data_IF_688061932154
#
_entry.id   IF_688061932154
#
_cell.length_a   1.000
_cell.length_b   1.000
_cell.length_c   1.000
_cell.angle_alpha   90.00
_cell.angle_beta   90.00
_cell.angle_gamma   90.00
#
_symmetry.space_group_name_H-M   'P 1'
#
loop_
_entity.id
_entity.type
_entity.pdbx_description
1 polymer ?
#
# COMPACT_ATOMS: atom_id res chain seq x y z
N UNK A 1 -6.06 -5.02 9.95
CA UNK A 1 -6.24 -3.75 8.96
C UNK A 1 -7.60 -2.66 9.51
N UNK A 2 -6.96 -1.02 9.79
CA UNK A 2 -7.54 0.25 9.38
C UNK A 2 -7.84 1.01 8.52
N UNK A 3 -8.90 2.32 8.86
CA UNK A 3 -8.89 3.54 8.24
C UNK A 3 -8.47 4.30 9.20
N UNK A 4 -8.00 5.23 8.39
CA UNK A 4 -7.97 6.80 8.96
C UNK A 4 -8.01 7.59 7.99
N UNK A 5 -8.38 9.16 8.61
CA UNK A 5 -8.45 10.32 7.84
C UNK A 5 -7.46 10.92 7.86
N UNK A 6 -6.48 11.84 6.50
CA UNK A 6 -5.71 12.17 7.01
C UNK A 6 -5.77 13.43 5.44
N UNK A 7 -5.45 14.23 5.14
CA UNK A 7 -5.45 15.20 4.48
C UNK A 7 -6.95 15.35 3.67
N UNK A 8 -8.22 15.60 4.50
CA UNK A 8 -9.25 15.34 4.07
C UNK A 8 -9.90 14.01 3.16
N UNK A 9 -9.02 13.21 3.52
CA UNK A 9 -8.68 11.95 2.38
C UNK A 9 -8.67 10.73 3.39
N UNK A 10 -9.66 9.73 3.14
CA UNK A 10 -9.74 8.33 3.86
C UNK A 10 -8.26 7.20 3.28
N UNK A 11 -7.86 6.81 4.35
CA UNK A 11 -6.48 6.32 4.23
C UNK A 11 -6.27 4.94 4.94
N UNK A 12 -5.32 3.85 4.79
CA UNK A 12 -5.78 2.68 5.33
C UNK A 12 -4.29 2.10 5.62
N UNK A 13 -4.06 1.69 6.86
CA UNK A 13 -3.19 0.38 6.76
C UNK A 13 -3.04 -0.99 7.24
N UNK A 14 -1.95 -1.82 6.68
CA UNK A 14 -2.13 -2.93 6.30
C UNK A 14 -1.20 -3.76 6.66
N UNK A 15 -1.48 -4.48 7.89
CA UNK A 15 0.37 -5.40 8.98
C UNK A 15 -0.19 -6.93 8.74
N UNK A 16 0.56 -7.75 7.68
CA UNK A 16 0.85 -9.10 7.85
C UNK A 16 1.65 -9.25 7.95
N UNK A 17 1.69 -11.06 8.75
CA UNK A 17 2.85 -11.31 9.02
C UNK A 17 3.11 -12.63 7.95
N UNK A 18 4.87 -12.31 7.51
CA UNK A 18 5.47 -12.34 6.27
C UNK A 18 4.88 -13.97 6.09
N UNK A 19 5.13 -14.77 7.46
CA UNK A 19 4.43 -16.39 6.66
C UNK A 19 3.18 -16.61 6.06
N UNK A 20 2.80 -15.50 5.93
CA UNK A 20 1.17 -15.16 5.22
C UNK A 20 1.12 -14.94 3.97
N UNK A 21 2.77 -14.04 3.85
CA UNK A 21 2.43 -13.17 2.43
C UNK A 21 2.17 -14.53 1.38
N UNK A 22 1.90 -13.80 -0.26
CA UNK A 22 1.12 -14.35 -1.32
C UNK A 22 0.23 -15.16 -1.47
N UNK A 23 -0.24 -15.63 -0.40
CA UNK A 23 -1.48 -16.49 -0.08
C UNK A 23 -2.84 -15.49 -0.44
N UNK A 24 -3.34 -14.21 -0.87
CA UNK A 24 -4.25 -13.85 -0.71
C UNK A 24 -4.68 -12.66 0.02
N UNK A 25 -4.48 -13.16 1.16
CA UNK A 25 -4.99 -12.58 2.15
C UNK A 25 -4.85 -10.93 2.57
N UNK A 26 -3.69 -10.19 1.76
CA UNK A 26 -3.39 -9.08 1.84
C UNK A 26 -5.26 -8.26 0.97
N UNK A 27 -5.53 -8.89 -0.25
CA UNK A 27 -6.59 -8.89 -1.34
C UNK A 27 -8.19 -8.79 -0.34
N UNK A 28 -7.65 -10.21 0.04
CA UNK A 28 -8.96 -10.19 1.03
C UNK A 28 -9.08 -8.80 2.45
N UNK A 29 -8.62 -8.69 3.07
CA UNK A 29 -8.88 -7.68 3.91
C UNK A 29 -8.89 -6.04 3.22
N UNK A 30 -8.06 -5.89 2.23
CA UNK A 30 -8.41 -4.87 1.19
C UNK A 30 -9.93 -4.73 0.95
N UNK A 31 -10.29 -5.49 0.39
CA UNK A 31 -11.56 -5.97 -0.39
C UNK A 31 -12.62 -5.82 0.95
N UNK A 32 -12.33 -6.47 2.21
CA UNK A 32 -13.14 -5.80 3.37
C UNK A 32 -13.51 -4.57 3.46
N UNK A 33 -12.41 -3.41 3.45
CA UNK A 33 -12.48 -2.27 3.57
C UNK A 33 -12.92 -1.20 3.07
N UNK A 34 -12.95 -2.04 1.54
CA UNK A 34 -13.46 -1.23 0.08
C UNK A 34 -14.92 -1.50 -0.09
N UNK A 35 -15.94 -2.42 0.78
CA UNK A 35 -17.16 -2.13 1.00
C UNK A 35 -17.92 -0.83 1.29
N UNK A 36 -16.84 -0.38 2.25
CA UNK A 36 -17.44 0.93 3.41
C UNK A 36 -16.69 1.70 3.23
N UNK A 37 -15.86 1.89 1.99
CA UNK A 37 -15.26 3.46 1.43
C UNK A 37 -14.86 3.25 0.23
N UNK A 38 -15.33 4.53 -0.29
CA UNK A 38 -15.55 4.95 -1.51
C UNK A 38 -13.64 5.60 -2.31
N UNK A 39 -13.30 5.79 -1.40
CA UNK A 39 -12.24 6.05 -1.58
C UNK A 39 -10.51 5.33 -0.46
N UNK A 40 -9.74 5.20 -1.29
CA UNK A 40 -8.23 4.63 -0.16
C UNK A 40 -7.42 5.52 -0.68
N UNK A 41 -6.30 6.24 0.25
CA UNK A 41 -5.31 6.24 -0.21
C UNK A 41 -3.88 5.72 0.57
N UNK A 42 -2.81 5.53 0.25
CA UNK A 42 -1.94 4.86 0.96
C UNK A 42 -0.24 5.36 0.72
N UNK A 43 0.73 5.22 1.60
CA UNK A 43 1.85 5.42 0.90
C UNK A 43 2.34 4.12 0.43
N UNK A 44 3.10 3.96 -0.74
CA UNK A 44 3.64 2.68 -0.94
C UNK A 44 5.64 2.66 -1.50
N UNK A 45 6.34 2.52 -0.74
CA UNK A 45 7.67 2.50 -1.31
C UNK A 45 8.03 1.57 -2.97
N UNK A 46 8.72 2.22 -3.57
CA UNK A 46 8.30 1.70 -5.16
C UNK A 46 9.21 1.05 -5.49
N UNK A 47 10.84 0.71 -4.20
CA UNK A 47 11.56 0.54 -4.99
C UNK A 47 11.83 -0.71 -4.11
N UNK A 48 12.95 -1.36 -4.95
CA UNK A 48 13.27 -2.63 -4.68
C UNK A 48 14.82 -2.91 -4.26
N UNK A 49 15.73 -1.77 -3.96
CA UNK A 49 16.60 -1.70 -4.02
C UNK A 49 16.87 -2.01 -2.54
N UNK A 50 16.22 -1.95 -1.32
CA UNK A 50 16.69 -2.01 -0.38
C UNK A 50 16.71 -3.22 0.45
N UNK A 51 18.11 -3.52 1.38
CA UNK A 51 18.30 -4.71 2.39
C UNK A 51 17.51 -4.78 3.29
N UNK A 52 16.43 -5.78 3.92
CA UNK A 52 15.90 -6.12 5.10
C UNK A 52 16.62 -6.69 6.11
N UNK A 53 16.66 -6.30 7.22
CA UNK A 53 16.78 -6.43 8.44
C UNK A 53 17.83 -8.18 8.50
N UNK A 54 16.91 -8.99 7.70
CA UNK A 54 17.08 -10.54 7.47
C UNK A 54 18.41 -11.01 6.35
N UNK A 55 18.62 -9.32 5.61
CA UNK A 55 19.29 -9.94 4.65
C UNK A 55 18.67 -10.20 2.84
N UNK A 56 17.35 -10.15 2.84
CA UNK A 56 16.78 -10.95 1.84
C UNK A 56 16.92 -9.13 1.32
N UNK A 57 15.85 -9.13 0.18
CA UNK A 57 15.80 -8.05 -0.58
C UNK A 57 13.88 -7.60 -0.23
N UNK A 58 13.84 -5.84 -0.19
CA UNK A 58 12.88 -5.61 -0.10
C UNK A 58 12.06 -5.84 -1.39
N UNK A 59 10.96 -6.47 -1.51
CA UNK A 59 10.15 -6.48 -2.76
C UNK A 59 9.02 -5.47 -2.43
N UNK A 60 8.98 -4.15 -3.04
CA UNK A 60 7.93 -3.69 -3.44
C UNK A 60 6.45 -4.13 -3.50
N UNK A 61 5.31 -3.77 -2.58
CA UNK A 61 3.98 -4.19 -2.72
C UNK A 61 3.47 -3.19 -4.48
N UNK A 62 4.34 -2.45 -4.88
CA UNK A 62 3.32 -1.75 -6.23
C UNK A 62 2.48 -2.52 -6.77
N UNK A 63 3.19 -3.92 -7.53
CA UNK A 63 2.15 -4.78 -8.41
C UNK A 63 1.05 -5.18 -7.46
N UNK A 64 1.11 -5.45 -6.18
CA UNK A 64 -0.23 -5.73 -5.59
C UNK A 64 -1.35 -5.14 -5.17
N UNK A 65 -0.80 -3.46 -5.26
CA UNK A 65 -1.75 -2.67 -5.56
C UNK A 65 -2.20 -2.18 -6.82
N UNK A 66 -1.24 -2.75 -8.06
CA UNK A 66 -2.57 -2.40 -9.40
C UNK A 66 -2.95 -3.37 -9.70
N UNK A 67 -2.74 -4.59 -9.01
CA UNK A 67 -4.02 -5.82 -9.04
C UNK A 67 -4.41 -5.31 -8.74
N UNK A 68 -5.28 -4.77 -7.15
CA UNK A 68 -6.44 -4.53 -6.31
C UNK A 68 -6.70 -3.20 -7.16
N UNK A 69 -6.76 -2.44 -8.07
CA UNK A 69 -6.97 -1.42 -8.71
C UNK A 69 -6.86 0.17 -8.41
N UNK A 70 -5.38 -0.07 -7.34
CA UNK A 70 -5.19 1.51 -7.63
C UNK A 70 -4.62 1.83 -8.53
N UNK A 71 -4.80 3.08 -8.37
CA UNK A 71 -3.62 4.22 -9.46
C UNK A 71 -2.58 4.35 -8.48
N UNK A 72 -1.47 4.63 -9.26
CA UNK A 72 0.01 5.31 -8.44
C UNK A 72 -0.24 6.93 -8.90
N UNK A 73 -0.03 8.14 -8.08
CA UNK A 73 -0.08 9.08 -8.15
C UNK A 73 1.31 9.63 -8.24
N UNK A 74 2.30 9.46 -9.43
CA UNK A 74 3.38 9.49 -9.12
C UNK A 74 4.00 10.58 -9.23
N UNK A 75 3.69 11.72 -8.95
CA UNK A 75 3.86 12.93 -8.47
C UNK A 75 3.39 13.54 -7.19
N UNK A 76 2.83 12.73 -6.27
CA UNK A 76 2.39 12.97 -4.88
C UNK A 76 3.58 12.35 -4.25
N UNK A 77 4.41 11.97 -3.55
CA UNK A 77 5.84 11.25 -3.03
C UNK A 77 6.21 11.94 -1.81
N UNK A 78 6.22 11.40 -0.98
CA UNK A 78 7.77 11.27 0.52
C UNK A 78 9.15 11.31 0.10
N UNK A 79 10.17 11.59 -0.12
CA UNK A 79 11.40 11.43 -0.59
C UNK A 79 12.27 12.43 0.58
N UNK A 80 12.82 12.08 0.94
CA UNK A 80 13.89 12.31 2.21
C UNK A 80 14.68 10.63 2.26
N UNK A 81 15.83 10.85 3.44
CA UNK A 81 17.05 10.17 3.90
C UNK A 81 16.81 9.14 4.14
N UNK A 82 14.72 9.01 4.86
CA UNK A 82 14.86 7.53 5.05
C UNK A 82 13.45 7.14 4.80
N UNK A 83 13.48 7.79 3.64
CA UNK A 83 11.83 6.43 2.88
C UNK A 83 12.03 7.62 1.85
N UNK A 84 11.52 6.63 0.36
CA UNK A 84 10.95 7.13 -1.03
C UNK A 84 9.86 6.41 -0.94
N UNK A 85 8.76 6.82 -0.60
CA UNK A 85 7.45 6.32 -1.37
C UNK A 85 6.02 7.22 -2.22
N UNK A 86 5.80 6.32 -3.03
CA UNK A 86 4.70 7.53 -3.57
C UNK A 86 3.39 7.12 -2.78
N UNK A 87 2.43 8.01 -3.55
CA UNK A 87 0.97 7.78 -3.03
C UNK A 87 0.06 6.55 -3.93
N UNK A 88 -0.49 5.95 -3.51
CA UNK A 88 -1.95 5.29 -4.49
C UNK A 88 -2.76 5.71 -3.74
N UNK A 89 -3.89 5.63 -5.06
CA UNK A 89 -5.42 5.99 -4.34
C UNK A 89 -6.36 5.18 -5.65
N UNK A 90 -7.27 4.62 -4.90
CA UNK A 90 -8.06 3.78 -5.16
C UNK A 90 -9.94 4.05 -5.24
N UNK A 91 -10.30 4.03 -5.73
CA UNK A 91 -11.82 5.07 -5.97
C UNK A 91 -13.04 3.79 -6.18
N UNK A 92 -13.89 4.10 -5.59
CA UNK A 92 -14.99 3.21 -6.17
C UNK A 92 -15.77 3.59 -7.33
N UNK A 93 -16.17 2.68 -8.02
CA UNK A 93 -16.81 2.28 -9.78
C UNK A 93 -18.39 2.96 -9.31
#
# INVERSE_FOLDING_TARGET
AFTFVRDDEDWFAIILQSKIQGKGNGSRLLNEIKKYRDNLSGWVVDQDNEKKLNATMYKSPMQFYIKNDFRICSEIRIENEKISAVKINWKAK
#
